data_IF_910905268941
#
_entry.id   IF_910905268941
#
_cell.length_a   1.000
_cell.length_b   1.000
_cell.length_c   1.000
_cell.angle_alpha   90.00
_cell.angle_beta   90.00
_cell.angle_gamma   90.00
#
_symmetry.space_group_name_H-M   'P 1'
#
loop_
_entity.id
_entity.type
_entity.pdbx_description
1 polymer ?
#
# COMPACT_ATOMS: atom_id res chain seq x y z
N UNK A 1 -25.59 -34.39 -7.80
CA UNK A 1 -24.94 -33.43 -6.36
C UNK A 1 -24.62 -32.10 -6.86
N UNK A 2 -25.57 -30.70 -6.45
CA UNK A 2 -25.16 -29.84 -6.47
C UNK A 2 -24.45 -29.31 -5.60
N UNK A 3 -23.04 -29.06 -5.79
CA UNK A 3 -22.20 -28.27 -4.70
C UNK A 3 -22.49 -26.76 -4.86
N UNK A 4 -23.33 -26.21 -4.04
CA UNK A 4 -24.00 -24.65 -3.97
C UNK A 4 -22.54 -23.98 -3.12
N UNK A 5 -21.25 -23.55 -4.41
CA UNK A 5 -20.54 -22.82 -3.64
C UNK A 5 -21.49 -21.64 -2.82
N UNK A 6 -21.01 -21.73 -2.11
CA UNK A 6 -21.69 -20.59 -0.25
C UNK A 6 -21.13 -19.18 -1.19
N UNK A 7 -21.97 -18.46 -1.50
CA UNK A 7 -21.64 -16.91 -1.74
C UNK A 7 -21.55 -16.38 -0.68
N UNK A 8 -20.70 -15.31 0.04
CA UNK A 8 -20.10 -14.11 0.68
C UNK A 8 -20.30 -14.55 1.88
N UNK A 9 -20.66 -15.80 2.89
CA UNK A 9 -20.94 -16.08 4.07
C UNK A 9 -19.36 -16.54 4.39
N UNK A 10 -18.09 -16.62 3.89
CA UNK A 10 -16.90 -16.79 4.67
C UNK A 10 -16.12 -15.54 5.11
N UNK A 11 -16.72 -13.99 5.04
CA UNK A 11 -16.21 -13.05 5.54
C UNK A 11 -16.86 -12.72 6.29
N UNK A 12 -18.29 -13.45 6.80
CA UNK A 12 -18.70 -12.12 7.87
C UNK A 12 -18.33 -12.52 9.13
N UNK A 13 -16.91 -13.10 9.83
CA UNK A 13 -16.61 -12.58 10.93
C UNK A 13 -15.81 -11.42 11.29
N UNK A 14 -16.40 -10.12 10.24
CA UNK A 14 -15.80 -9.07 10.08
C UNK A 14 -17.13 -8.14 9.64
N UNK A 15 -18.44 -8.60 9.64
CA UNK A 15 -19.56 -7.86 9.27
C UNK A 15 -19.44 -6.80 10.65
N UNK A 16 -19.71 -5.10 9.53
CA UNK A 16 -19.37 -4.01 10.72
C UNK A 16 -20.65 -4.24 11.34
N UNK A 17 -19.94 -4.18 12.51
CA UNK A 17 -21.56 -3.86 13.76
C UNK A 17 -21.72 -2.52 13.83
N UNK A 18 -22.63 -2.58 12.94
CA UNK A 18 -23.65 -0.95 12.42
C UNK A 18 -22.49 0.30 13.14
N UNK A 19 -21.97 0.95 12.78
CA UNK A 19 -21.02 2.30 13.22
C UNK A 19 -20.94 3.28 12.06
N UNK A 20 -20.06 3.84 12.55
CA UNK A 20 -19.45 4.93 11.36
C UNK A 20 -19.45 4.52 10.09
N UNK A 21 -19.95 5.44 8.87
CA UNK A 21 -19.43 4.97 7.99
C UNK A 21 -18.14 5.58 7.20
N UNK A 22 -17.81 5.19 6.02
CA UNK A 22 -16.60 5.33 5.60
C UNK A 22 -16.14 6.67 6.01
N UNK A 23 -17.05 7.86 5.76
CA UNK A 23 -16.57 9.35 5.93
C UNK A 23 -16.40 9.91 6.80
N UNK A 24 -16.65 9.47 8.32
CA UNK A 24 -16.40 10.18 9.43
C UNK A 24 -14.78 9.37 9.60
N UNK A 25 -14.09 8.47 8.69
CA UNK A 25 -12.98 7.64 9.10
C UNK A 25 -12.12 8.65 7.89
N UNK A 26 -12.37 8.72 6.90
CA UNK A 26 -11.92 9.43 5.77
C UNK A 26 -11.38 10.80 6.78
N UNK A 27 -12.36 11.77 7.39
CA UNK A 27 -12.93 12.95 7.47
C UNK A 27 -11.63 12.75 8.75
N UNK A 28 -11.67 11.92 9.80
CA UNK A 28 -10.99 11.89 10.96
C UNK A 28 -9.48 11.72 10.38
N UNK A 29 -8.80 10.51 9.60
CA UNK A 29 -7.90 10.32 8.71
C UNK A 29 -6.96 11.61 8.07
N UNK A 30 -7.77 12.18 7.48
CA UNK A 30 -7.23 13.26 6.66
C UNK A 30 -6.69 14.77 8.04
N UNK A 31 -7.67 14.95 8.84
CA UNK A 31 -7.68 16.01 10.20
C UNK A 31 -5.96 15.72 11.34
N UNK A 32 -6.28 14.17 11.02
CA UNK A 32 -4.98 13.84 12.43
C UNK A 32 -3.65 14.04 11.18
N UNK A 33 -3.80 13.59 10.07
CA UNK A 33 -2.15 12.99 9.53
C UNK A 33 -1.87 14.48 8.91
N UNK A 34 -3.21 15.57 8.55
CA UNK A 34 -2.61 16.59 7.98
C UNK A 34 -2.19 17.90 8.70
N UNK A 35 -3.09 17.56 9.68
CA UNK A 35 -2.59 18.63 11.18
C UNK A 35 -1.52 18.24 11.90
N UNK A 36 -0.75 17.16 11.70
CA UNK A 36 1.10 16.56 11.94
C UNK A 36 1.54 16.81 11.19
N UNK A 37 1.37 16.63 9.58
CA UNK A 37 2.18 16.78 8.35
C UNK A 37 2.14 18.42 8.41
N UNK A 38 1.38 19.38 8.19
CA UNK A 38 1.73 21.00 7.93
C UNK A 38 2.03 21.37 9.18
N UNK A 39 1.79 21.07 10.55
CA UNK A 39 2.28 21.42 11.29
C UNK A 39 3.85 21.35 11.90
N UNK A 40 3.89 20.12 11.43
CA UNK A 40 5.57 19.52 11.90
C UNK A 40 6.34 20.39 10.40
N UNK A 41 5.84 21.02 8.92
CA UNK A 41 6.11 21.75 8.26
C UNK A 41 6.25 23.28 8.56
N UNK A 42 5.38 23.67 9.37
CA UNK A 42 5.49 24.63 9.89
C UNK A 42 6.84 25.22 10.76
N UNK A 43 6.58 23.78 12.03
CA UNK A 43 7.30 24.20 13.33
C UNK A 43 8.69 23.73 12.70
N UNK A 44 8.77 23.33 11.67
CA UNK A 44 10.36 22.94 11.07
C UNK A 44 10.76 24.59 10.41
N UNK A 45 10.51 25.25 9.99
CA UNK A 45 10.70 26.39 9.32
C UNK A 45 10.26 26.22 7.68
N UNK A 46 9.56 25.13 7.45
CA UNK A 46 8.65 25.24 5.78
C UNK A 46 9.74 24.81 4.78
N UNK A 47 11.09 23.60 5.30
CA UNK A 47 11.66 22.70 4.98
C UNK A 47 11.12 22.74 3.08
N UNK A 48 12.57 22.60 2.25
CA UNK A 48 11.52 21.97 1.15
C UNK A 48 12.07 20.15 0.84
N UNK A 49 12.45 19.82 1.56
CA UNK A 49 12.69 18.10 1.95
C UNK A 49 12.21 17.54 3.10
N UNK A 50 12.11 16.04 2.57
CA UNK A 50 11.87 15.34 3.64
C UNK A 50 13.19 14.90 4.29
N UNK A 51 14.22 15.29 4.43
CA UNK A 51 14.99 15.33 4.55
C UNK A 51 15.69 15.94 6.61
N UNK A 52 15.36 17.00 6.62
CA UNK A 52 14.89 17.63 7.79
C UNK A 52 14.48 16.56 8.81
N UNK A 53 15.44 16.43 10.10
CA UNK A 53 15.07 15.34 10.96
C UNK A 53 13.60 16.20 11.40
N UNK A 54 12.97 17.24 12.03
CA UNK A 54 11.95 17.37 12.14
C UNK A 54 10.89 17.39 11.20
N UNK A 55 10.76 17.14 9.79
CA UNK A 55 9.99 16.60 8.60
C UNK A 55 10.28 14.79 8.75
N UNK A 56 10.76 14.80 8.68
CA UNK A 56 10.95 13.15 8.55
C UNK A 56 10.16 12.35 9.77
N UNK A 57 10.43 12.86 10.87
CA UNK A 57 9.69 12.87 12.22
C UNK A 57 7.71 12.89 12.12
N UNK A 58 7.79 14.06 11.41
CA UNK A 58 6.16 14.32 11.45
C UNK A 58 5.70 13.56 10.16
N UNK A 59 6.69 13.56 8.88
CA UNK A 59 6.17 12.76 7.95
C UNK A 59 5.78 11.31 8.40
N UNK A 60 6.90 11.13 9.16
CA UNK A 60 6.59 9.58 9.55
C UNK A 60 5.27 9.44 10.84
N UNK A 61 5.34 10.64 11.92
CA UNK A 61 4.18 10.56 12.86
C UNK A 61 2.58 10.61 12.07
N UNK A 62 2.51 11.36 10.99
CA UNK A 62 1.44 11.26 9.99
C UNK A 62 0.87 10.14 9.61
N UNK A 63 1.93 9.33 9.53
CA UNK A 63 1.28 8.13 8.71
C UNK A 63 0.48 7.15 9.26
N UNK A 64 0.05 7.23 11.11
CA UNK A 64 -0.70 6.57 12.09
C UNK A 64 -1.94 7.35 11.92
N UNK A 65 -2.08 8.09 11.24
CA UNK A 65 -3.44 9.21 11.40
C UNK A 65 -4.50 7.86 10.69
N UNK A 66 -4.67 6.70 9.84
CA UNK A 66 -5.15 6.56 9.55
C UNK A 66 -5.93 4.81 10.61
N UNK A 67 -4.67 4.71 11.03
CA UNK A 67 -4.28 3.65 12.50
C UNK A 67 -5.60 4.02 13.89
N UNK A 68 -5.21 5.54 14.10
CA UNK A 68 -5.35 6.26 15.38
C UNK A 68 -6.75 6.45 14.95
N UNK A 69 -7.30 6.69 13.44
CA UNK A 69 -8.71 7.11 13.24
C UNK A 69 -9.44 5.75 13.55
N UNK A 70 -8.67 4.62 13.60
CA UNK A 70 -9.65 3.83 13.15
C UNK A 70 -9.90 3.07 14.52
N UNK A 71 -8.49 3.10 15.63
CA UNK A 71 -8.75 3.20 16.83
C UNK A 71 -9.97 3.54 17.53
N UNK A 72 -9.72 5.33 17.24
CA UNK A 72 -10.85 5.89 17.99
C UNK A 72 -12.55 5.57 17.60
N UNK A 73 -12.37 5.59 16.18
CA UNK A 73 -13.73 5.53 15.67
C UNK A 73 -14.42 3.73 15.97
N UNK A 74 -13.60 2.66 16.33
CA UNK A 74 -13.79 1.36 16.70
C UNK A 74 -14.21 1.41 18.41
N UNK A 75 -13.80 2.17 18.88
CA UNK A 75 -13.67 2.23 20.20
C UNK A 75 -15.05 3.11 20.71
N UNK A 76 -15.80 4.00 19.95
CA UNK A 76 -17.01 4.86 19.88
C UNK A 76 -17.81 4.13 19.95
N UNK A 77 -17.74 3.12 18.37
CA UNK A 77 -18.53 2.05 18.30
C UNK A 77 -19.12 1.20 18.94
N UNK A 78 -18.00 0.03 19.60
CA UNK A 78 -18.03 -0.89 20.81
C UNK A 78 -17.32 -0.93 21.04
N UNK A 79 -16.90 -1.45 22.68
CA UNK A 79 -15.75 -2.42 22.86
C UNK A 79 -15.36 -3.74 21.93
N UNK A 80 -16.91 -4.27 21.58
CA UNK A 80 -16.21 -5.56 20.29
C UNK A 80 -15.25 -5.09 19.49
N UNK A 81 -16.03 -4.02 18.73
CA UNK A 81 -15.63 -3.66 17.51
C UNK A 81 -14.12 -2.81 17.72
N UNK A 82 -13.59 -2.76 19.09
CA UNK A 82 -11.96 -1.89 18.90
C UNK A 82 -11.10 -3.67 19.17
N UNK A 83 -12.64 -4.53 19.94
CA UNK A 83 -11.37 -5.94 20.44
C UNK A 83 -11.48 -6.40 18.67
N UNK A 84 -12.25 -6.84 17.96
CA UNK A 84 -12.39 -7.43 16.99
C UNK A 84 -11.32 -6.34 15.66
N UNK A 85 -11.24 -4.87 15.80
CA UNK A 85 -10.03 -4.17 15.02
C UNK A 85 -9.01 -4.13 15.22
N UNK A 86 -8.72 -4.85 16.61
CA UNK A 86 -7.27 -5.20 17.31
C UNK A 86 -7.02 -6.34 17.12
N UNK A 87 -7.69 -7.23 16.94
CA UNK A 87 -7.53 -9.39 17.04
C UNK A 87 -7.10 -8.97 15.25
N UNK A 88 -7.33 -8.26 14.33
CA UNK A 88 -6.61 -8.22 13.18
C UNK A 88 -4.93 -8.22 12.99
N UNK A 89 -4.44 -7.49 14.01
CA UNK A 89 -2.79 -7.26 14.18
C UNK A 89 -2.33 -8.82 14.53
N UNK A 90 -3.03 -9.54 15.62
CA UNK A 90 -2.57 -11.03 16.15
C UNK A 90 -3.10 -12.15 15.47
N UNK A 91 -4.22 -11.91 14.29
CA UNK A 91 -4.34 -12.99 13.67
C UNK A 91 -3.60 -13.20 12.23
N UNK A 92 -2.40 -14.78 12.40
CA UNK A 92 -1.60 -14.85 11.21
C UNK A 92 -2.79 -15.28 10.29
N UNK A 93 -3.84 -15.70 10.45
CA UNK A 93 -5.49 -16.13 9.30
C UNK A 93 -4.89 -17.26 7.83
N UNK A 94 -3.99 -17.21 7.57
CA UNK A 94 -3.92 -18.41 7.01
C UNK A 94 -2.74 -19.18 7.56
N UNK A 95 -2.11 -20.85 6.78
CA UNK A 95 -1.05 -21.37 7.50
C UNK A 95 0.00 -20.15 6.84
N UNK A 96 1.15 -20.47 7.91
CA UNK A 96 2.15 -19.66 8.09
C UNK A 96 3.04 -19.72 6.56
N UNK A 97 2.94 -20.81 5.76
CA UNK A 97 3.54 -20.83 4.84
C UNK A 97 2.67 -20.50 3.41
N UNK A 98 1.21 -20.40 2.86
CA UNK A 98 0.96 -19.64 2.77
C UNK A 98 0.71 -17.70 2.88
N UNK A 99 1.01 -17.72 3.53
CA UNK A 99 1.39 -16.23 4.15
C UNK A 99 2.69 -16.02 3.47
N UNK A 100 3.31 -16.64 3.85
CA UNK A 100 4.82 -16.54 3.55
C UNK A 100 4.84 -16.37 1.86
N UNK A 101 4.11 -18.04 1.27
CA UNK A 101 4.55 -17.42 -0.22
C UNK A 101 3.48 -16.23 -0.86
N UNK A 102 2.57 -15.55 -0.10
CA UNK A 102 1.92 -14.65 -0.78
C UNK A 102 2.56 -13.79 -0.49
N UNK A 103 3.15 -13.44 0.99
CA UNK A 103 3.93 -12.44 1.08
C UNK A 103 5.23 -11.91 0.46
N UNK A 104 5.90 -13.58 0.06
CA UNK A 104 7.32 -13.39 -0.49
C UNK A 104 7.26 -13.35 -2.26
N UNK A 105 6.40 -14.02 -2.57
CA UNK A 105 5.89 -14.17 -4.32
C UNK A 105 5.68 -12.82 -5.04
N UNK A 106 4.65 -12.23 -3.99
CA UNK A 106 3.68 -11.31 -5.10
C UNK A 106 5.02 -9.85 -5.16
N UNK A 107 5.74 -9.33 -4.29
CA UNK A 107 7.11 -8.62 -4.22
C UNK A 107 7.89 -9.15 -5.01
N UNK A 108 8.88 -10.57 -5.12
CA UNK A 108 9.50 -11.15 -6.07
C UNK A 108 8.88 -10.88 -7.36
N UNK A 109 7.84 -11.56 -7.51
CA UNK A 109 7.49 -11.17 -8.91
C UNK A 109 7.44 -9.73 -9.51
N UNK A 110 6.89 -8.70 -8.77
CA UNK A 110 6.64 -7.68 -8.84
C UNK A 110 8.75 -6.88 -9.26
N UNK A 111 9.40 -7.19 -7.99
CA UNK A 111 10.61 -7.71 -8.46
C UNK A 111 11.34 -7.78 -9.61
N UNK A 112 11.09 -8.93 -10.29
CA UNK A 112 11.63 -9.30 -11.38
C UNK A 112 10.88 -9.00 -12.39
N UNK A 113 9.82 -8.83 -12.60
CA UNK A 113 9.31 -8.26 -13.51
C UNK A 113 9.87 -6.54 -13.61
N UNK A 114 10.16 -6.21 -12.65
CA UNK A 114 10.90 -4.71 -12.49
C UNK A 114 11.91 -5.14 -13.48
N UNK A 115 13.11 -6.12 -12.72
CA UNK A 115 14.69 -6.25 -13.33
C UNK A 115 14.27 -6.62 -14.78
N UNK A 116 13.43 -7.15 -15.07
CA UNK A 116 13.09 -7.58 -16.81
C UNK A 116 12.83 -6.26 -17.46
N UNK A 117 12.02 -5.69 -17.00
CA UNK A 117 11.39 -4.34 -17.55
C UNK A 117 13.03 -3.81 -18.28
N UNK A 118 13.46 -3.05 -17.50
CA UNK A 118 14.83 -2.31 -17.24
C UNK A 118 15.91 -3.45 -18.38
N UNK A 119 15.88 -4.43 -18.63
CA UNK A 119 17.17 -5.12 -19.40
C UNK A 119 16.77 -4.61 -21.13
N UNK A 120 16.09 -3.51 -20.81
CA UNK A 120 15.94 -2.54 -22.63
C UNK A 120 17.61 -2.80 -23.36
N UNK A 121 17.35 -3.22 -24.54
CA UNK A 121 18.67 -3.04 -25.60
C UNK A 121 19.22 -1.90 -25.73
N UNK A 122 19.31 -0.86 -24.48
CA UNK A 122 19.58 0.47 -24.48
C UNK A 122 20.77 0.10 -23.61
N UNK A 123 20.98 -0.59 -22.50
CA UNK A 123 21.65 -0.93 -20.94
C UNK A 123 22.94 -1.74 -21.44
N UNK A 124 24.42 -1.21 -21.48
CA UNK A 124 25.20 -1.68 -22.09
C UNK A 124 25.05 -3.12 -21.01
N UNK A 125 25.40 -4.38 -21.87
CA UNK A 125 24.89 -5.54 -21.06
C UNK A 125 26.07 -5.95 -19.74
N UNK A 126 27.02 -5.61 -20.12
CA UNK A 126 28.22 -5.33 -18.80
C UNK A 126 27.91 -4.71 -17.59
N UNK A 127 26.70 -3.34 -17.77
CA UNK A 127 26.51 -2.85 -16.27
C UNK A 127 25.12 -3.42 -15.92
N UNK A 128 24.51 -3.91 -16.63
CA UNK A 128 22.99 -4.88 -16.20
C UNK A 128 23.11 -6.16 -15.69
N UNK A 129 24.40 -6.78 -16.27
CA UNK A 129 24.90 -7.98 -15.37
C UNK A 129 25.26 -7.95 -14.79
N UNK A 130 26.33 -7.10 -13.66
CA UNK A 130 26.61 -6.52 -12.61
C UNK A 130 25.36 -5.49 -11.15
N UNK A 131 24.75 -5.01 -12.24
CA UNK A 131 23.41 -4.73 -11.06
C UNK A 131 22.58 -5.81 -11.00
N UNK A 132 22.62 -6.47 -11.49
CA UNK A 132 21.83 -7.88 -11.17
C UNK A 132 22.44 -9.11 -10.09
N UNK A 133 23.55 -8.97 -10.68
CA UNK A 133 24.16 -10.18 -9.75
C UNK A 133 24.40 -9.42 -7.85
N UNK A 134 24.64 -7.86 -7.81
CA UNK A 134 24.49 -7.13 -6.75
C UNK A 134 22.97 -7.66 -6.30
N UNK A 135 21.71 -7.14 -6.91
CA UNK A 135 20.71 -7.10 -6.54
C UNK A 135 20.31 -8.70 -5.88
N UNK A 136 20.51 -9.55 -6.56
CA UNK A 136 20.42 -10.90 -6.18
C UNK A 136 21.16 -11.74 -4.86
N UNK A 137 22.32 -11.09 -5.04
CA UNK A 137 23.54 -11.04 -4.02
C UNK A 137 22.73 -10.34 -2.40
N UNK A 138 22.24 -9.49 -2.57
CA UNK A 138 21.96 -8.44 -1.61
C UNK A 138 20.16 -8.72 -1.55
N UNK A 139 19.66 -9.46 -2.27
CA UNK A 139 17.85 -9.82 -1.82
C UNK A 139 17.54 -10.39 -0.48
N UNK A 140 18.92 -11.50 0.40
CA UNK A 140 18.17 -11.99 1.76
C UNK A 140 17.89 -10.56 2.72
N UNK A 141 19.56 -10.04 2.31
CA UNK A 141 19.61 -8.71 3.43
C UNK A 141 18.09 -7.90 3.25
N UNK A 142 18.07 -7.57 1.77
CA UNK A 142 16.76 -6.24 1.38
C UNK A 142 15.53 -7.03 2.03
N UNK A 143 15.17 -7.67 1.89
CA UNK A 143 14.01 -9.06 2.28
C UNK A 143 14.15 -8.75 3.89
N UNK A 144 14.76 -9.05 4.60
CA UNK A 144 15.14 -8.81 6.03
C UNK A 144 15.11 -7.49 6.26
N UNK A 145 15.65 -5.95 5.42
CA UNK A 145 15.38 -4.58 5.69
C UNK A 145 14.18 -4.22 5.64
N UNK A 146 13.11 -5.35 4.67
CA UNK A 146 12.12 -4.78 4.22
C UNK A 146 11.06 -4.96 5.35
N UNK A 147 11.32 -6.14 6.29
CA UNK A 147 10.31 -6.86 7.55
C UNK A 147 10.75 -5.63 7.94
N UNK A 148 12.02 -5.53 8.79
CA UNK A 148 12.28 -4.46 9.53
C UNK A 148 11.42 -2.88 9.25
N UNK A 149 11.51 -2.39 8.55
CA UNK A 149 11.31 -1.41 7.82
C UNK A 149 9.64 -1.53 7.46
N UNK A 150 9.10 -2.42 7.21
CA UNK A 150 7.34 -3.01 7.13
C UNK A 150 7.24 -2.54 8.40
N UNK A 151 7.55 -3.32 9.29
CA UNK A 151 7.25 -3.52 10.94
C UNK A 151 7.56 -2.28 11.42
N UNK A 152 8.62 -1.57 11.42
CA UNK A 152 9.15 0.00 12.22
C UNK A 152 9.40 1.21 11.13
N UNK A 153 9.48 1.11 9.51
CA UNK A 153 8.89 1.90 8.99
C UNK A 153 8.01 2.95 8.52
N UNK A 154 8.09 3.67 8.05
CA UNK A 154 7.11 4.67 7.38
C UNK A 154 5.56 4.00 6.29
N UNK A 155 4.74 4.39 7.22
CA UNK A 155 3.27 4.04 6.79
C UNK A 155 2.49 2.25 6.99
N UNK A 156 2.77 1.47 6.67
CA UNK A 156 2.67 -0.16 7.05
C UNK A 156 1.76 -0.11 8.29
N UNK A 157 2.39 0.03 9.17
CA UNK A 157 1.84 -0.13 10.45
C UNK A 157 0.89 0.88 10.64
N UNK A 158 1.05 2.01 10.25
CA UNK A 158 -0.24 2.84 10.67
C UNK A 158 -0.73 2.99 9.63
N UNK A 159 -0.93 2.84 8.81
CA UNK A 159 -2.06 2.72 7.19
C UNK A 159 -2.75 1.78 7.44
N UNK A 160 -2.13 0.36 7.53
CA UNK A 160 -2.86 -1.01 7.08
C UNK A 160 -3.78 -0.99 8.19
N UNK A 161 -4.11 -0.59 9.30
CA UNK A 161 -5.22 -0.56 10.28
C UNK A 161 -6.53 0.09 10.28
N UNK A 162 -6.00 1.31 9.69
CA UNK A 162 -7.10 2.00 8.55
C UNK A 162 -7.63 2.08 7.54
N UNK A 163 -6.98 1.65 6.48
CA UNK A 163 -7.15 1.23 5.49
C UNK A 163 -8.38 -0.47 5.08
N UNK A 164 -7.44 -1.72 5.75
CA UNK A 164 -7.36 -2.94 5.51
C UNK A 164 -8.41 -3.33 7.18
N UNK A 165 -8.09 -2.45 8.32
CA UNK A 165 -8.65 -2.63 9.42
C UNK A 165 -9.89 -2.20 9.75
N UNK A 166 -9.83 -1.03 8.90
CA UNK A 166 -11.48 -0.50 9.53
C UNK A 166 -12.47 0.04 8.05
N UNK A 167 -11.57 0.64 7.05
CA UNK A 167 -12.15 1.13 6.26
C UNK A 167 -12.14 -0.06 5.01
N UNK A 168 -12.32 -0.85 4.76
CA UNK A 168 -12.14 -1.88 3.38
C UNK A 168 -13.12 -3.05 4.37
N UNK A 169 -13.71 -3.11 5.28
CA UNK A 169 -14.69 -4.17 5.87
C UNK A 169 -16.13 -3.68 5.25
N UNK A 170 -15.97 -2.68 5.78
CA UNK A 170 -16.89 -0.99 5.43
C UNK A 170 -17.34 -1.05 4.43
N UNK A 171 -16.80 -0.99 3.02
CA UNK A 171 -16.56 -0.69 1.44
C UNK A 171 -17.33 -2.12 0.86
N UNK A 172 -16.60 -3.60 1.38
CA UNK A 172 -16.93 -4.59 1.12
C UNK A 172 -18.16 -5.25 1.79
N UNK A 173 -19.04 -4.54 2.52
CA UNK A 173 -20.61 -4.75 2.78
C UNK A 173 -21.33 -4.31 1.90
N UNK A 174 -20.62 -3.17 1.09
CA UNK A 174 -21.26 -1.86 0.13
C UNK A 174 -21.25 -1.97 -1.48
N UNK A 175 -19.97 -2.96 -1.98
CA UNK A 175 -19.08 -3.07 -3.06
C UNK A 175 -18.33 -4.79 -3.43
N UNK A 176 -18.15 -4.54 -4.52
CA UNK A 176 -17.53 -5.44 -4.49
C UNK A 176 -16.02 -4.99 -4.37
N UNK A 177 -14.80 -6.37 -4.32
CA UNK A 177 -13.29 -6.19 -4.25
C UNK A 177 -13.01 -5.16 -5.18
N UNK A 178 -12.50 -4.75 -6.54
CA UNK A 178 -12.34 -4.50 -6.80
C UNK A 178 -12.65 -2.52 -6.60
N UNK A 179 -14.12 -2.54 -6.47
CA UNK A 179 -14.74 -1.11 -6.52
C UNK A 179 -14.56 -0.44 -5.03
N UNK A 180 -14.06 -1.35 -3.91
CA UNK A 180 -13.74 -1.03 -2.58
C UNK A 180 -11.82 -0.52 -2.60
N UNK A 181 -11.05 -1.33 -3.40
CA UNK A 181 -9.84 -1.24 -3.64
C UNK A 181 -9.55 -0.10 -4.30
N UNK A 182 -10.67 0.44 -5.66
CA UNK A 182 -9.97 1.62 -5.93
C UNK A 182 -10.75 2.77 -5.29
N UNK A 183 -11.87 2.81 -4.44
CA UNK A 183 -12.31 3.57 -3.59
C UNK A 183 -10.69 4.18 -2.43
N UNK A 184 -10.36 2.80 -2.17
CA UNK A 184 -9.18 3.13 -1.23
C UNK A 184 -8.33 3.81 -1.80
N UNK A 185 -7.66 3.34 -3.07
CA UNK A 185 -6.54 3.88 -4.04
C UNK A 185 -6.73 5.66 -3.98
N UNK A 186 -7.73 5.79 -4.66
CA UNK A 186 -7.97 7.35 -4.90
C UNK A 186 -8.26 8.17 -3.44
N UNK A 187 -8.95 7.42 -2.54
CA UNK A 187 -8.57 7.85 -0.99
C UNK A 187 -7.31 8.49 -0.72
N UNK A 188 -6.35 7.16 -0.72
CA UNK A 188 -4.96 7.30 -0.53
C UNK A 188 -3.99 8.35 -1.15
N UNK A 189 -4.17 8.41 -2.43
CA UNK A 189 -3.62 9.09 -3.39
C UNK A 189 -3.79 10.82 -2.60
N UNK A 190 -5.34 10.77 -2.33
CA UNK A 190 -5.89 12.50 -1.89
C UNK A 190 -5.11 12.34 -0.22
N UNK A 191 -5.18 11.60 0.54
CA UNK A 191 -4.44 11.51 1.48
C UNK A 191 -3.04 12.09 1.75
N UNK A 192 -2.71 11.72 0.73
CA UNK A 192 -0.88 11.73 0.31
C UNK A 192 -0.56 13.05 -0.37
N UNK A 193 -1.89 14.16 -1.01
CA UNK A 193 -1.80 15.65 -0.97
C UNK A 193 -0.85 16.09 -0.55
N UNK A 194 -0.50 16.63 0.62
CA UNK A 194 -0.05 17.20 1.86
C UNK A 194 2.03 16.80 1.34
N UNK A 195 1.90 15.83 1.72
CA UNK A 195 3.03 14.81 1.36
C UNK A 195 4.16 15.50 -0.41
N UNK A 196 2.95 15.24 -1.21
CA UNK A 196 2.86 15.34 -2.71
C UNK A 196 3.77 16.76 -3.21
N UNK A 197 2.45 17.95 -2.77
CA UNK A 197 2.81 19.39 -2.61
C UNK A 197 4.24 19.80 -2.02
N UNK A 198 4.34 19.29 -0.61
CA UNK A 198 5.25 20.54 -0.01
C UNK A 198 6.90 19.87 0.15
N UNK A 199 7.09 18.47 -0.43
CA UNK A 199 8.07 17.68 -0.44
C UNK A 199 8.75 17.01 -1.75
N UNK A 200 7.34 16.61 -2.33
CA UNK A 200 7.91 16.14 -3.45
C UNK A 200 8.36 17.46 -4.54
N UNK A 201 9.36 16.72 -5.67
CA UNK A 201 10.03 17.65 -6.74
C UNK A 201 8.72 17.87 -7.52
N UNK A 202 7.06 17.76 -7.09
CA UNK A 202 5.77 18.27 -7.34
C UNK A 202 5.33 19.60 -7.14
N UNK A 203 6.53 20.51 -6.78
CA UNK A 203 6.16 22.17 -6.62
C UNK A 203 5.55 22.86 -7.89
N UNK A 204 5.86 22.37 -9.33
CA UNK A 204 5.60 22.33 -9.96
C UNK A 204 3.84 21.82 -10.75
N UNK A 205 3.24 22.45 -11.44
CA UNK A 205 1.73 21.55 -11.57
C UNK A 205 1.95 20.49 -12.49
N UNK A 206 2.80 20.37 -13.29
CA UNK A 206 3.36 18.82 -14.36
C UNK A 206 4.09 17.85 -13.71
N UNK A 207 4.92 18.40 -12.49
CA UNK A 207 5.01 17.12 -11.83
C UNK A 207 4.17 16.76 -10.61
N UNK A 208 3.20 17.45 -9.91
CA UNK A 208 1.77 16.81 -9.14
C UNK A 208 0.65 15.80 -10.36
N UNK A 209 0.82 16.72 -11.06
CA UNK A 209 0.12 15.56 -12.41
C UNK A 209 0.74 14.37 -12.98
N UNK A 210 2.12 14.77 -12.74
CA UNK A 210 2.71 13.50 -12.93
C UNK A 210 2.55 12.23 -11.82
N UNK A 211 2.83 12.67 -10.75
CA UNK A 211 2.23 11.92 -9.83
C UNK A 211 0.82 11.44 -9.32
N UNK A 212 0.49 12.24 -9.77
CA UNK A 212 -0.96 11.87 -9.52
C UNK A 212 -1.63 10.95 -10.55
N UNK A 213 -1.20 11.14 -12.12
CA UNK A 213 -1.68 10.32 -13.09
C UNK A 213 -0.54 8.81 -13.09
N UNK A 214 0.45 8.73 -12.11
CA UNK A 214 1.00 7.34 -11.83
C UNK A 214 0.78 6.77 -10.46
N UNK A 215 0.95 7.91 -9.86
CA UNK A 215 0.23 7.43 -8.44
C UNK A 215 -1.14 6.21 -7.94
N UNK A 216 -1.62 6.90 -8.81
CA UNK A 216 -3.64 6.79 -8.62
C UNK A 216 -3.84 5.37 -9.24
N UNK A 217 -3.55 5.18 -10.46
CA UNK A 217 -3.42 3.61 -10.65
C UNK A 217 -2.51 2.42 -9.91
N UNK A 218 -1.14 3.23 -9.65
CA UNK A 218 -0.44 2.80 -8.46
C UNK A 218 -0.68 1.86 -6.78
N UNK A 219 -1.95 2.84 -6.53
CA UNK A 219 -2.56 3.03 -5.29
C UNK A 219 -3.69 1.91 -5.34
N UNK A 220 -4.29 1.91 -6.24
CA UNK A 220 -5.87 1.21 -6.43
C UNK A 220 -4.92 -0.34 -7.04
N UNK A 221 -3.84 -0.29 -7.85
CA UNK A 221 -3.46 -1.33 -7.69
C UNK A 221 -3.00 -2.14 -6.40
N UNK A 222 -1.73 -1.53 -5.87
CA UNK A 222 -1.32 -2.13 -3.84
C UNK A 222 -2.89 -2.37 -3.62
N UNK A 223 -3.86 -0.78 -3.55
CA UNK A 223 -5.14 -1.30 -2.62
C UNK A 223 -5.71 -2.63 -2.62
N UNK A 224 -5.98 -3.14 -4.05
CA UNK A 224 -6.71 -4.54 -4.58
C UNK A 224 -5.33 -5.47 -4.58
N UNK A 225 -4.31 -5.75 -4.47
CA UNK A 225 -3.63 -6.32 -3.74
C UNK A 225 -3.99 -6.64 -2.62
N UNK A 226 -3.54 -5.86 -1.92
CA UNK A 226 -3.94 -5.84 -0.81
C UNK A 226 -4.94 -6.62 0.40
N UNK A 227 -6.20 -5.89 -0.63
CA UNK A 227 -7.49 -6.41 -0.31
C UNK A 227 -7.72 -8.29 -0.58
N UNK A 228 -7.27 -8.86 -1.85
CA UNK A 228 -6.74 -9.81 -2.19
C UNK A 228 -6.10 -11.01 -0.86
N UNK A 229 -4.80 -10.06 -0.96
CA UNK A 229 -4.34 -11.11 1.14
C UNK A 229 -4.67 -10.63 2.09
N UNK A 230 -5.58 -9.66 2.40
CA UNK A 230 -6.42 -9.62 3.38
C UNK A 230 -7.70 -10.30 2.95
N UNK A 231 -8.27 -11.01 2.50
CA UNK A 231 -9.51 -11.97 1.82
C UNK A 231 -8.41 -13.48 2.23
N UNK A 232 -7.60 -13.96 1.20
CA UNK A 232 -6.87 -14.97 1.58
C UNK A 232 -6.54 -14.97 3.19
N UNK A 233 -6.10 -14.41 3.63
CA UNK A 233 -6.20 -14.20 5.15
C UNK A 233 -6.69 -14.19 6.13
N UNK A 234 -8.00 -13.95 5.83
CA UNK A 234 -9.15 -13.98 6.91
C UNK A 234 -8.94 -12.55 7.90
N UNK A 235 -8.73 -12.07 7.24
CA UNK A 235 -8.38 -10.31 8.13
C UNK A 235 -6.94 -10.22 8.81
N UNK A 236 -6.13 -10.54 8.23
CA UNK A 236 -4.71 -10.63 8.76
C UNK A 236 -3.67 -9.14 8.16
N UNK A 237 -4.01 -8.17 9.54
CA UNK A 237 -3.39 -6.84 9.14
C UNK A 237 -2.06 -6.78 9.09
N UNK A 238 -1.36 -8.04 9.82
CA UNK A 238 -0.01 -8.71 9.81
C UNK A 238 0.19 -8.82 8.18
N UNK A 239 -0.46 -9.46 7.33
CA UNK A 239 -0.48 -9.85 6.19
C UNK A 239 0.05 -8.33 5.24
N UNK A 240 -0.66 -7.76 5.64
CA UNK A 240 -1.06 -6.60 4.66
C UNK A 240 0.10 -5.47 5.25
N UNK A 241 0.47 -5.44 6.32
CA UNK A 241 1.56 -4.62 6.56
C UNK A 241 2.90 -5.49 6.27
N UNK A 242 3.26 -6.72 6.09
CA UNK A 242 4.31 -7.03 5.59
C UNK A 242 4.22 -6.59 3.74
N UNK A 243 3.53 -7.37 3.25
CA UNK A 243 3.29 -6.75 2.02
C UNK A 243 3.38 -5.56 1.16
N UNK A 244 2.53 -4.34 2.10
CA UNK A 244 3.20 -3.03 1.86
C UNK A 244 4.94 -2.51 2.03
N UNK A 245 5.60 -3.25 3.41
CA UNK A 245 6.60 -2.82 3.74
C UNK A 245 7.41 -3.68 2.21
N UNK A 246 7.13 -4.80 1.95
CA UNK A 246 7.82 -5.44 0.94
C UNK A 246 7.42 -4.18 -0.44
N UNK A 247 6.19 -4.29 -0.86
CA UNK A 247 6.34 -3.58 -1.85
C UNK A 247 6.88 -1.80 -1.24
N UNK A 248 6.96 -1.62 -0.37
CA UNK A 248 8.19 0.08 -0.54
C UNK A 248 9.37 -0.22 -0.32
N UNK A 249 9.73 -1.38 0.06
CA UNK A 249 11.67 -1.75 0.19
C UNK A 249 11.64 -1.74 -1.55
N UNK A 250 10.81 -2.70 -1.86
CA UNK A 250 11.48 -2.96 -3.40
C UNK A 250 11.21 -1.51 -4.34
N UNK A 251 10.19 -0.99 -4.24
CA UNK A 251 10.26 0.28 -4.83
C UNK A 251 11.29 1.23 -4.38
N UNK A 252 12.30 1.15 -3.20
CA UNK A 252 13.49 2.21 -3.38
C UNK A 252 14.08 1.05 -4.04
N UNK A 253 14.45 -0.08 -4.65
CA UNK A 253 15.24 -0.76 -5.03
C UNK A 253 15.05 -1.25 -6.84
N UNK A 254 14.29 0.00 -6.89
CA UNK A 254 13.71 -0.07 -8.60
C UNK A 254 15.04 1.06 -9.53
N UNK A 255 15.99 0.08 -9.79
CA UNK A 255 17.08 0.30 -10.69
C UNK A 255 16.16 1.07 -12.03
N UNK A 256 16.85 2.17 -11.82
CA UNK A 256 16.53 3.48 -12.93
C UNK A 256 18.13 3.16 -13.76
N UNK A 257 18.19 3.35 -15.32
CA UNK A 257 18.89 3.04 -16.46
C UNK A 257 19.70 4.71 -15.84
N UNK A 258 20.96 4.95 -15.91
CA UNK A 258 21.90 6.03 -15.68
C UNK A 258 21.10 6.79 -17.93
N UNK A 259 20.42 7.84 -17.45
CA UNK A 259 20.18 8.29 -18.51
C UNK A 259 18.34 8.46 -18.85
N UNK A 260 18.11 7.68 -18.26
CA UNK A 260 16.59 7.52 -18.34
C UNK A 260 16.12 8.66 -17.23
N UNK A 261 15.14 9.60 -18.38
CA UNK A 261 14.56 11.10 -17.71
C UNK A 261 13.34 10.69 -17.79
N UNK A 262 12.23 10.46 -16.90
CA UNK A 262 10.57 10.29 -16.90
C UNK A 262 10.34 11.61 -17.33
N UNK A 263 9.19 11.60 -18.57
CA UNK A 263 8.59 12.91 -19.23
C UNK A 263 7.59 13.73 -18.24
N UNK A 264 7.50 13.01 -17.15
CA UNK A 264 6.61 13.82 -15.87
C UNK A 264 7.15 14.38 -14.68
N UNK A 265 8.65 14.39 -15.21
CA UNK A 265 9.18 14.90 -13.75
C UNK A 265 9.60 14.29 -12.80
N UNK A 266 8.65 12.84 -12.77
CA UNK A 266 8.97 11.92 -11.83
C UNK A 266 9.50 11.21 -11.56
N UNK A 267 10.16 10.50 -10.29
CA UNK A 267 11.19 9.48 -10.11
C UNK A 267 10.97 8.37 -11.14
N UNK A 268 12.08 8.30 -12.07
CA UNK A 268 12.27 7.01 -13.29
C UNK A 268 11.53 6.00 -12.98
N UNK A 269 11.93 5.46 -11.95
CA UNK A 269 11.74 4.33 -11.23
C UNK A 269 10.07 3.69 -11.07
N UNK A 270 9.80 5.11 -10.52
CA UNK A 270 8.60 4.94 -10.09
C UNK A 270 7.54 4.47 -11.56
N UNK A 271 7.64 4.74 -12.46
CA UNK A 271 6.54 4.28 -13.52
C UNK A 271 6.82 2.81 -13.75
N UNK A 272 8.00 2.18 -14.45
CA UNK A 272 7.70 0.82 -14.73
C UNK A 272 7.36 0.00 -13.28
N UNK A 273 7.79 0.41 -11.94
CA UNK A 273 7.52 -0.18 -10.90
C UNK A 273 6.18 -0.25 -10.84
N UNK A 274 4.93 1.05 -11.23
CA UNK A 274 3.90 0.90 -11.17
C UNK A 274 2.64 0.50 -12.45
N UNK A 275 3.60 0.12 -13.22
CA UNK A 275 3.08 -0.68 -14.84
C UNK A 275 2.87 -2.12 -14.17
N UNK A 276 4.02 -2.39 -13.52
CA UNK A 276 4.22 -4.08 -13.57
C UNK A 276 3.26 -3.96 -11.61
N UNK A 277 2.89 -3.30 -11.19
CA UNK A 277 2.22 -3.38 -9.94
C UNK A 277 0.26 -3.43 -10.44
N UNK A 278 0.07 -2.22 -11.83
CA UNK A 278 -1.04 -2.63 -12.13
C UNK A 278 -1.47 -3.72 -13.04
N UNK A 279 -0.35 -4.58 -13.92
CA UNK A 279 -0.47 -5.81 -14.42
C UNK A 279 -0.56 -6.81 -13.50
N UNK A 280 0.07 -6.89 -12.50
CA UNK A 280 -0.42 -7.99 -11.40
C UNK A 280 -1.78 -7.72 -10.49
N UNK A 281 -1.95 -6.93 -10.66
CA UNK A 281 -3.61 -6.52 -10.04
C UNK A 281 -5.00 -6.74 -11.25
N UNK A 282 -4.37 -6.46 -12.31
CA UNK A 282 -5.56 -6.82 -13.53
C UNK A 282 -5.52 -8.27 -14.01
N UNK A 283 -3.96 -9.49 -13.24
CA UNK A 283 -4.26 -10.48 -13.58
C UNK A 283 -4.80 -11.08 -12.19
N UNK A 284 -4.53 -10.64 -11.33
CA UNK A 284 -5.83 -11.26 -10.31
C UNK A 284 -6.83 -10.98 -10.43
N UNK A 285 -7.29 -9.48 -10.53
CA UNK A 285 -8.69 -9.66 -11.19
C UNK A 285 -9.32 -10.40 -12.30
N UNK A 286 -8.38 -10.87 -12.83
CA UNK A 286 -9.11 -11.86 -14.35
C UNK A 286 -9.09 -12.87 -13.44
N UNK A 287 -8.38 -13.44 -12.81
CA UNK A 287 -8.47 -15.07 -12.35
C UNK A 287 -9.34 -14.77 -11.77
N UNK A 288 -9.66 -14.10 -10.87
CA UNK A 288 -10.71 -14.23 -9.40
C UNK A 288 -12.18 -13.94 -10.27
N UNK A 289 -12.60 -13.01 -11.19
CA UNK A 289 -13.62 -12.94 -12.33
C UNK A 289 -13.75 -14.33 -12.63
N UNK A 290 -12.69 -15.40 -13.20
CA UNK A 290 -13.01 -16.57 -13.53
C UNK A 290 -13.30 -17.73 -12.57
N UNK A 291 -12.83 -17.28 -11.40
CA UNK A 291 -13.29 -18.13 -10.51
C UNK A 291 -14.54 -18.16 -10.12
N UNK A 292 -15.11 -16.70 -9.43
CA UNK A 292 -16.85 -16.29 -8.83
C UNK A 292 -17.14 -15.49 -9.79
N UNK A 293 -17.03 -15.16 -10.93
CA UNK A 293 -18.37 -14.75 -12.22
C UNK A 293 -18.39 -13.00 -11.79
N UNK A 294 -17.47 -12.99 -10.80
CA UNK A 294 -17.86 -11.56 -10.01
C UNK A 294 -16.09 -11.25 -9.86
N UNK A 295 -16.23 -9.04 -9.85
CA UNK A 295 -15.08 -9.00 -9.24
C UNK A 295 -14.76 -8.47 -7.69
#
# INVERSE_FOLDING_TARGET
MTDTLTTNDDVTGFAPIGGAGPVPFVALTFAISWTIWLGGWLMAGRPGTLANPGMSAAGYLGTFGPGIAAAVLSRRESRLAAGQWAQGFLRWGIGWWATAVVALALPLTVLVLTVLLQFSPRIPAGQAARASMAYVALFPISVLLAVVAGLLGRGPLGEEGGWRGYLLPRLLARSDALTASALIGVIWIAWQLPILVLFADARDGASLAGYLAIGTPRLIAISYIATMVWRWSKGSLVACIWLQGMVLALSGMAFVPAGWTSPWNVPSGLVPFSMVLCVVAGGLALIQRRRTGAF
#
